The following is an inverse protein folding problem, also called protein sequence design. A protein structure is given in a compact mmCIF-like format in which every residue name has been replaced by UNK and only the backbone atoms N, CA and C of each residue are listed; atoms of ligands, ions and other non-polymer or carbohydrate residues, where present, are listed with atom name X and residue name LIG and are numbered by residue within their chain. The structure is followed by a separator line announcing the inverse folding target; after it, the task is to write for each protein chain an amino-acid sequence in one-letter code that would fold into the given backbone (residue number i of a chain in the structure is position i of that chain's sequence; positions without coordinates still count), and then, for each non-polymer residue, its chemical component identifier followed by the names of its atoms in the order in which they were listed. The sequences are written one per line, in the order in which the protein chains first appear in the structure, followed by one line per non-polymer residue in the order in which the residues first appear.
data_IF_043655205577
#
_entry.id   IF_043655205577
#
_cell.length_a   1.000
_cell.length_b   1.000
_cell.length_c   1.000
_cell.angle_alpha   90.00
_cell.angle_beta   90.00
_cell.angle_gamma   90.00
#
_symmetry.space_group_name_H-M   'P 1'
#
loop_
_entity.id
_entity.type
_entity.pdbx_description
1 polymer ?
#
# COMPACT_ATOMS: atom_id res chain seq x y z
N UNK A 1 -8.44 31.12 1.83
CA UNK A 1 -7.23 30.65 1.28
C UNK A 1 -7.50 28.85 1.51
N UNK A 2 -8.57 28.86 0.41
CA UNK A 2 -9.42 27.59 0.41
C UNK A 2 -8.31 26.44 -0.54
N UNK A 3 -7.50 25.19 -0.17
CA UNK A 3 -7.50 24.14 -1.18
C UNK A 3 -6.90 23.44 0.25
N UNK A 4 -7.46 22.71 0.59
CA UNK A 4 -7.04 21.64 1.87
C UNK A 4 -7.88 20.57 1.44
N UNK A 5 -8.29 20.28 0.14
CA UNK A 5 -9.35 18.97 -0.43
C UNK A 5 -8.21 18.55 -1.51
N UNK A 6 -7.18 17.83 -1.05
CA UNK A 6 -6.04 17.17 -2.13
C UNK A 6 -5.96 15.94 -1.78
N UNK A 7 -6.07 15.54 0.12
CA UNK A 7 -5.74 14.34 0.31
C UNK A 7 -6.14 13.34 0.02
N UNK A 8 -7.10 13.05 -0.09
CA UNK A 8 -7.86 11.91 -0.28
C UNK A 8 -7.77 10.77 -1.85
N UNK A 9 -7.25 11.44 -2.36
CA UNK A 9 -6.17 10.45 -3.48
C UNK A 9 -4.97 9.93 -3.54
N UNK A 10 -4.32 10.51 -2.23
CA UNK A 10 -3.09 10.13 -2.18
C UNK A 10 -2.48 9.87 -1.07
N UNK A 11 -3.25 8.44 -0.75
CA UNK A 11 -3.35 7.39 0.59
C UNK A 11 -2.25 6.46 -0.49
N UNK A 12 -0.68 6.18 0.26
CA UNK A 12 -0.32 4.74 0.11
C UNK A 12 -0.68 3.47 0.41
N UNK A 13 -0.99 2.64 -0.09
CA UNK A 13 -1.88 1.13 -0.14
C UNK A 13 -1.13 -0.49 0.59
N UNK A 14 -1.41 -0.75 1.46
CA UNK A 14 -0.78 -2.02 1.65
C UNK A 14 -1.04 -3.48 0.75
N UNK A 15 -0.41 -4.25 0.30
CA UNK A 15 0.27 -5.45 -0.43
C UNK A 15 0.47 -6.45 0.07
N UNK A 16 0.15 -7.33 -0.22
CA UNK A 16 1.62 -8.44 0.12
C UNK A 16 2.79 -8.27 -0.54
N UNK A 17 3.81 -8.39 0.33
CA UNK A 17 5.03 -8.47 -0.36
C UNK A 17 5.65 -9.15 -1.30
N UNK A 18 5.26 -9.99 -1.93
CA UNK A 18 5.98 -10.95 -2.68
C UNK A 18 4.58 -10.32 -4.26
N UNK A 19 3.61 -9.84 -4.05
CA UNK A 19 2.49 -9.30 -4.99
C UNK A 19 3.20 -7.55 -5.70
N UNK A 20 3.45 -7.20 -4.75
CA UNK A 20 4.05 -5.76 -5.24
C UNK A 20 5.66 -6.04 -5.85
N UNK A 21 6.44 -6.75 -4.83
CA UNK A 21 7.49 -6.45 -5.96
C UNK A 21 7.38 -7.23 -7.40
N UNK A 22 6.89 -8.37 -7.31
CA UNK A 22 6.49 -8.89 -8.63
C UNK A 22 5.75 -8.10 -9.84
N UNK A 23 5.09 -7.41 -8.96
CA UNK A 23 3.89 -6.55 -10.07
C UNK A 23 4.78 -4.88 -9.99
N UNK A 24 5.95 -4.78 -9.43
CA UNK A 24 6.37 -3.63 -9.59
C UNK A 24 7.46 -3.65 -11.27
N UNK A 25 7.68 -5.04 -11.17
CA UNK A 25 8.65 -5.37 -11.79
C UNK A 25 8.03 -5.88 -13.35
N UNK A 26 6.84 -6.03 -13.31
CA UNK A 26 5.63 -6.63 -14.58
C UNK A 26 4.97 -5.22 -14.91
N UNK A 27 4.80 -4.34 -14.42
CA UNK A 27 4.28 -3.22 -14.38
C UNK A 27 2.91 -3.46 -14.04
N UNK A 28 2.59 -4.62 -13.39
CA UNK A 28 0.85 -5.08 -13.30
C UNK A 28 -0.34 -4.11 -12.42
N UNK A 29 -1.30 -3.68 -12.52
CA UNK A 29 -2.09 -3.17 -11.27
C UNK A 29 -2.10 -4.29 -10.42
N UNK A 30 -1.96 -4.34 -9.16
CA UNK A 30 -2.07 -4.68 -8.06
C UNK A 30 -3.46 -4.21 -7.28
N UNK A 31 -3.43 -5.48 -6.58
CA UNK A 31 -4.97 -4.71 -4.91
C UNK A 31 -4.76 -5.27 -3.93
N UNK A 32 -4.79 -3.89 -3.41
CA UNK A 32 -4.23 -3.71 -2.20
C UNK A 32 -5.56 -4.55 -1.12
N UNK A 33 -4.85 -4.29 0.37
CA UNK A 33 -5.42 -4.96 1.24
C UNK A 33 -6.98 -4.49 1.69
N UNK A 34 -6.92 -3.36 1.36
CA UNK A 34 -8.12 -2.66 1.01
C UNK A 34 -9.24 -2.66 -0.18
N UNK A 35 -8.76 -3.61 -0.95
CA UNK A 35 -9.37 -3.61 -2.42
C UNK A 35 -9.27 -3.07 -3.47
N UNK A 36 -8.58 -1.47 -3.05
CA UNK A 36 -8.00 -0.35 -4.12
C UNK A 36 -7.09 -1.30 -5.36
N UNK A 37 -7.54 -1.58 -6.17
CA UNK A 37 -6.42 -1.66 -7.34
C UNK A 37 -5.56 -0.43 -7.95
N UNK A 38 -4.15 -0.43 -8.12
CA UNK A 38 -3.36 0.68 -8.22
C UNK A 38 -2.29 -0.31 -9.13
N UNK A 39 -2.02 0.69 -10.25
CA UNK A 39 -0.07 0.21 -10.63
C UNK A 39 0.92 0.67 -9.49
N UNK A 40 1.59 0.08 -9.40
CA UNK A 40 2.57 0.14 -8.52
C UNK A 40 3.87 1.17 -9.86
N UNK A 41 4.06 2.65 -9.61
CA UNK A 41 4.91 3.01 -10.36
C UNK A 41 5.37 4.68 -9.69
N UNK A 42 4.07 4.89 -8.30
CA UNK A 42 4.93 6.03 -7.60
C UNK A 42 5.36 5.74 -6.63
N UNK A 43 6.41 6.91 -6.19
CA UNK A 43 7.31 6.86 -4.73
C UNK A 43 6.28 6.61 -3.61
N UNK A 44 6.19 5.37 -2.73
CA UNK A 44 4.92 5.32 -1.93
C UNK A 44 5.63 6.50 -0.51
N UNK A 45 6.95 6.79 -0.29
CA UNK A 45 7.59 7.92 0.72
C UNK A 45 6.55 8.96 0.95
N UNK A 46 6.35 9.25 -0.80
CA UNK A 46 5.70 10.74 -0.19
C UNK A 46 4.08 10.74 0.22
N UNK A 47 3.26 9.30 0.22
CA UNK A 47 2.22 9.33 0.72
C UNK A 47 1.86 9.03 1.90
N UNK A 48 0.94 9.23 2.97
CA UNK A 48 0.51 8.34 3.92
C UNK A 48 0.04 6.99 3.91
N UNK A 49 -0.20 6.31 4.63
CA UNK A 49 -0.58 5.20 4.58
C UNK A 49 -2.16 5.14 4.67
N UNK A 50 -3.01 4.34 3.86
CA UNK A 50 -4.46 4.43 3.93
C UNK A 50 -4.65 3.65 5.53
N UNK A 51 -5.77 4.14 6.28
CA UNK A 51 -6.12 3.97 7.48
C UNK A 51 -6.39 2.38 7.28
N UNK A 52 -7.18 1.76 6.55
CA UNK A 52 -8.08 0.78 6.53
C UNK A 52 -6.58 -0.42 6.43
N UNK A 53 -5.69 0.11 5.48
CA UNK A 53 -4.67 -0.74 5.23
C UNK A 53 -4.17 -0.92 6.19
N UNK A 54 -3.87 0.19 7.27
CA UNK A 54 -3.02 0.41 7.91
C UNK A 54 -3.61 -0.54 9.32
N UNK A 55 -4.80 -0.69 9.78
CA UNK A 55 -5.41 -1.27 10.32
C UNK A 55 -5.45 -2.69 9.99
N UNK A 56 -5.96 -3.35 8.86
CA UNK A 56 -5.23 -4.58 8.46
C UNK A 56 -4.22 -5.02 8.65
N UNK A 57 -3.43 -3.93 8.19
CA UNK A 57 -1.31 -4.86 8.35
C UNK A 57 -1.33 -5.10 9.58
N UNK A 58 -2.05 -3.90 10.91
CA UNK A 58 -1.80 -3.96 12.49
C UNK A 58 -2.45 -5.40 12.96
N UNK A 59 -3.29 -5.86 12.18
CA UNK A 59 -4.46 -7.04 12.83
C UNK A 59 -3.42 -8.26 11.88
N UNK A 60 -2.87 -8.25 10.90
CA UNK A 60 -2.19 -9.34 10.76
C UNK A 60 -0.64 -9.65 11.15
N UNK A 61 -0.26 -8.18 11.45
CA UNK A 61 1.14 -8.37 12.11
C UNK A 61 1.42 -8.26 13.39
N UNK A 62 0.32 -8.56 14.34
CA UNK A 62 0.07 -9.54 15.44
C UNK A 62 0.61 -11.18 15.07
N UNK A 63 0.31 -11.49 14.19
CA UNK A 63 0.01 -12.94 14.25
C UNK A 63 0.99 -13.44 13.08
N UNK A 64 1.55 -12.80 12.00
CA UNK A 64 2.63 -13.53 10.85
C UNK A 64 3.44 -12.20 10.17
N UNK A 65 4.65 -12.84 9.74
CA UNK A 65 5.16 -12.50 8.42
C UNK A 65 5.76 -10.98 8.73
N UNK A 66 7.14 -11.55 9.08
CA UNK A 66 8.13 -11.00 9.12
C UNK A 66 9.29 -11.71 8.17
N UNK A 67 8.90 -11.42 6.75
CA UNK A 67 9.55 -12.08 5.81
C UNK A 67 10.39 -10.49 5.23
N UNK A 68 11.46 -10.34 5.50
CA UNK A 68 12.40 -9.58 4.91
C UNK A 68 14.21 -10.18 5.59
N UNK A 69 14.23 -11.18 5.06
CA UNK A 69 15.67 -12.07 4.39
C UNK A 69 16.43 -12.58 5.50
N UNK A 70 16.41 -13.85 5.41
CA UNK A 70 17.99 -15.05 5.49
C UNK A 70 19.01 -14.75 4.40
#
# INVERSE_FOLDING_TARGET
MSHGDGDHERFAHYVQKDKIMASALDGTPVVALCGKVWVPGRDPKKYPVCPLCKEIYDSMGSGGEGDDKK
#
